data_IF_364048354998
#
_entry.id   IF_364048354998
#
_cell.length_a   1.000
_cell.length_b   1.000
_cell.length_c   1.000
_cell.angle_alpha   90.00
_cell.angle_beta   90.00
_cell.angle_gamma   90.00
#
_symmetry.space_group_name_H-M   'P 1'
#
loop_
_entity.id
_entity.type
_entity.pdbx_description
1 polymer ?
#
# COMPACT_ATOMS: atom_id res chain seq x y z
N UNK A 1 0.61 -5.25 18.79
CA UNK A 1 1.10 -6.11 17.88
C UNK A 1 1.61 -5.77 16.75
N UNK A 2 1.08 -4.90 15.82
CA UNK A 2 1.75 -4.54 14.20
C UNK A 2 2.94 -3.75 15.06
N UNK A 3 2.47 -2.63 15.69
CA UNK A 3 4.38 -1.44 16.15
C UNK A 3 5.36 -2.74 16.15
N UNK A 4 5.18 -3.49 16.83
CA UNK A 4 6.52 -4.64 17.24
C UNK A 4 6.99 -5.24 15.94
N UNK A 5 6.16 -5.25 15.00
CA UNK A 5 6.60 -5.92 13.75
C UNK A 5 7.31 -4.56 13.28
N UNK A 6 6.99 -3.34 13.12
CA UNK A 6 7.16 -2.48 12.21
C UNK A 6 9.17 -2.53 13.30
N UNK A 7 8.85 -2.52 14.54
CA UNK A 7 10.63 -2.63 15.00
C UNK A 7 11.67 -3.41 14.36
N UNK A 8 11.42 -4.53 13.60
CA UNK A 8 12.22 -5.48 13.16
C UNK A 8 12.26 -4.88 11.83
N UNK A 9 11.60 -4.41 11.51
CA UNK A 9 12.02 -3.84 9.35
C UNK A 9 13.29 -3.10 9.94
N UNK A 10 14.33 -3.87 8.86
CA UNK A 10 14.06 -4.63 7.99
C UNK A 10 13.76 -6.06 7.47
N UNK A 11 14.52 -6.45 8.82
CA UNK A 11 14.58 -7.97 9.16
C UNK A 11 13.26 -8.75 8.98
N UNK A 12 12.60 -8.54 8.48
CA UNK A 12 11.32 -9.30 8.44
C UNK A 12 10.87 -10.72 7.65
N UNK A 13 10.55 -11.73 8.42
CA UNK A 13 10.19 -12.91 7.90
C UNK A 13 8.93 -13.32 7.58
N UNK A 14 8.91 -14.01 6.80
CA UNK A 14 6.81 -14.01 6.76
C UNK A 14 6.67 -14.42 7.87
N UNK A 15 5.17 -13.34 7.87
CA UNK A 15 4.49 -13.81 9.28
C UNK A 15 3.75 -15.27 9.15
N UNK A 16 3.29 -15.66 10.47
CA UNK A 16 2.68 -16.83 10.78
C UNK A 16 1.67 -16.82 9.45
N UNK A 17 0.96 -18.08 9.30
CA UNK A 17 -0.25 -17.98 8.72
C UNK A 17 -1.11 -17.28 9.14
N UNK A 18 -2.15 -16.15 8.73
CA UNK A 18 -2.91 -15.45 8.89
C UNK A 18 -4.31 -15.58 8.66
N UNK A 19 -5.43 -15.77 8.81
CA UNK A 19 -6.60 -15.36 8.43
C UNK A 19 -6.96 -14.98 6.96
N UNK A 20 -7.26 -15.98 5.97
CA UNK A 20 -7.21 -15.03 4.84
C UNK A 20 -8.71 -13.94 5.13
N UNK A 21 -8.33 -12.60 4.74
CA UNK A 21 -9.53 -11.68 4.47
C UNK A 21 -10.64 -11.89 4.18
N UNK A 22 -10.98 -13.43 3.39
CA UNK A 22 -12.27 -13.40 2.75
C UNK A 22 -12.87 -12.61 1.59
N UNK A 23 -14.46 -12.29 1.63
CA UNK A 23 -14.53 -11.54 0.59
C UNK A 23 -15.01 -9.63 1.37
N UNK A 24 -14.18 -9.43 2.36
CA UNK A 24 -14.50 -8.31 2.73
C UNK A 24 -12.95 -7.26 2.40
N UNK A 25 -13.09 -6.36 2.39
CA UNK A 25 -12.00 -5.01 2.19
C UNK A 25 -11.74 -4.44 4.02
N UNK A 26 -10.32 -3.95 3.47
CA UNK A 26 -9.59 -3.05 4.51
C UNK A 26 -10.51 -2.23 4.75
N UNK A 27 -10.97 -2.20 6.59
CA UNK A 27 -11.88 -0.39 6.41
C UNK A 27 -10.83 0.29 7.33
N UNK A 28 -11.27 1.36 6.73
CA UNK A 28 -9.86 2.53 7.22
C UNK A 28 -11.29 3.19 8.22
N UNK A 29 -10.53 3.88 9.23
CA UNK A 29 -11.18 5.32 10.02
C UNK A 29 -11.67 6.22 9.02
N UNK A 30 -12.91 6.51 9.91
CA UNK A 30 -13.95 7.36 9.24
C UNK A 30 -13.16 8.69 8.34
N UNK A 31 -11.95 9.42 9.13
CA UNK A 31 -11.76 10.35 8.42
C UNK A 31 -10.20 10.13 7.41
N UNK A 32 -10.65 8.98 6.72
CA UNK A 32 -10.12 8.79 5.33
C UNK A 32 -10.76 8.93 4.19
N UNK A 33 -12.28 8.88 4.70
CA UNK A 33 -13.53 9.45 3.82
C UNK A 33 -13.19 10.73 3.06
N UNK A 34 -13.37 10.38 1.31
CA UNK A 34 -13.20 11.52 0.57
C UNK A 34 -11.64 11.53 -0.66
N UNK A 35 -11.41 12.43 -1.11
CA UNK A 35 -10.34 12.28 -2.05
C UNK A 35 -9.14 13.21 -1.75
N UNK A 36 -8.24 12.40 -1.71
CA UNK A 36 -6.67 13.01 -1.08
C UNK A 36 -5.80 12.85 -2.46
N UNK A 37 -5.05 14.01 -2.63
CA UNK A 37 -3.65 14.17 -3.38
C UNK A 37 -2.24 13.69 -2.26
N UNK A 38 -1.63 12.20 -3.09
CA UNK A 38 -1.13 11.90 -2.14
C UNK A 38 0.47 12.75 -2.36
N UNK A 39 1.09 12.68 -1.99
CA UNK A 39 3.06 13.03 -1.74
C UNK A 39 3.44 12.06 -1.21
N UNK A 40 3.97 11.25 -1.77
CA UNK A 40 5.38 9.83 -1.40
C UNK A 40 6.72 10.13 -1.78
N UNK A 41 7.28 9.88 -1.07
CA UNK A 41 8.95 10.10 -0.99
C UNK A 41 9.30 8.87 -0.07
N UNK A 42 10.43 7.76 -0.94
CA UNK A 42 11.07 7.52 -0.67
C UNK A 42 12.16 7.87 0.66
N UNK A 43 12.32 6.91 1.46
CA UNK A 43 12.84 7.30 2.46
C UNK A 43 14.52 6.40 3.29
N UNK A 44 14.29 4.96 2.38
CA UNK A 44 14.71 4.24 2.79
C UNK A 44 15.71 3.60 1.76
N UNK A 45 16.54 2.55 1.94
CA UNK A 45 17.29 1.92 1.10
C UNK A 45 16.73 1.05 -0.38
N UNK A 46 17.15 1.12 -1.16
CA UNK A 46 16.47 0.82 -2.48
C UNK A 46 15.35 0.15 -2.31
N UNK A 47 13.93 0.09 -2.77
CA UNK A 47 13.41 -0.02 -2.69
C UNK A 47 13.56 -1.14 -4.35
N UNK A 48 13.93 -2.09 -4.20
CA UNK A 48 13.53 -3.07 -5.49
C UNK A 48 12.03 -3.42 -5.76
N UNK A 49 11.68 -2.35 -7.13
CA UNK A 49 10.53 -2.55 -7.64
C UNK A 49 10.07 -3.92 -8.26
N UNK A 50 9.20 -4.60 -8.41
CA UNK A 50 9.03 -5.87 -8.60
C UNK A 50 9.90 -5.84 -10.30
N UNK A 51 10.95 -6.75 -10.07
CA UNK A 51 11.31 -7.15 -11.61
C UNK A 51 10.18 -7.59 -12.42
N UNK A 52 9.86 -6.73 -13.17
CA UNK A 52 8.31 -7.03 -14.21
C UNK A 52 9.46 -7.17 -15.78
N UNK A 53 10.67 -7.73 -14.83
CA UNK A 53 11.71 -8.65 -16.26
C UNK A 53 11.54 -7.66 -17.79
N UNK A 54 11.30 -6.67 -17.50
CA UNK A 54 11.45 -5.81 -18.82
C UNK A 54 12.96 -5.10 -17.93
N UNK A 55 13.79 -4.91 -18.98
CA UNK A 55 15.26 -3.61 -18.92
C UNK A 55 14.42 -2.80 -17.68
N UNK A 56 14.73 -2.52 -16.98
CA UNK A 56 14.53 -1.68 -16.25
C UNK A 56 14.93 -0.41 -16.68
N UNK A 57 14.15 0.92 -17.64
CA UNK A 57 14.13 2.02 -17.93
C UNK A 57 14.61 3.09 -17.38
N UNK A 58 14.53 3.13 -15.78
CA UNK A 58 14.71 3.40 -14.84
C UNK A 58 14.86 2.89 -13.37
N UNK A 59 16.59 2.33 -13.51
CA UNK A 59 17.06 2.10 -11.99
C UNK A 59 17.45 3.08 -11.38
N UNK A 60 16.76 4.07 -11.60
CA UNK A 60 16.61 5.52 -10.67
C UNK A 60 16.92 5.01 -9.48
N UNK A 61 18.43 4.92 -8.81
CA UNK A 61 18.77 5.00 -7.79
C UNK A 61 17.11 5.59 -6.46
N UNK A 62 16.57 5.18 -5.94
CA UNK A 62 15.17 5.60 -5.45
C UNK A 62 15.38 5.97 -4.08
N UNK A 63 16.75 6.14 -4.39
CA UNK A 63 17.14 7.15 -2.70
C UNK A 63 16.57 9.01 -3.08
N UNK A 64 15.59 9.27 -2.65
CA UNK A 64 14.84 10.48 -2.80
C UNK A 64 14.01 10.54 -3.37
N UNK A 65 13.81 9.77 -4.48
CA UNK A 65 12.30 9.61 -5.78
C UNK A 65 10.59 10.29 -5.15
N UNK A 66 10.19 11.22 -5.35
CA UNK A 66 9.06 11.75 -5.16
C UNK A 66 8.08 11.76 -6.25
N UNK A 67 6.91 10.62 -5.78
CA UNK A 67 5.35 9.99 -6.20
C UNK A 67 4.45 11.37 -6.26
N UNK A 68 3.57 11.57 -6.92
CA UNK A 68 2.66 12.47 -6.44
C UNK A 68 1.30 11.29 -7.22
N UNK A 69 0.48 11.44 -6.84
CA UNK A 69 -0.94 10.64 -7.36
C UNK A 69 -2.29 10.92 -6.89
N UNK A 70 -3.33 10.73 -6.93
CA UNK A 70 -4.94 11.10 -6.07
C UNK A 70 -5.33 9.55 -5.59
N UNK A 71 -5.70 9.73 -4.39
CA UNK A 71 -6.51 8.29 -4.15
C UNK A 71 -7.73 9.18 -3.56
N UNK A 72 -8.64 7.72 -3.31
CA UNK A 72 -10.43 7.66 -3.30
C UNK A 72 -10.05 6.53 -1.89
N UNK A 73 -11.37 6.96 -0.90
CA UNK A 73 -11.64 6.15 0.11
C UNK A 73 -13.52 6.39 0.40
N UNK A 74 -13.98 5.69 0.03
CA UNK A 74 -15.54 5.79 -0.04
C UNK A 74 -16.32 4.81 0.88
N UNK A 75 -17.53 4.98 1.09
CA UNK A 75 -18.38 4.36 2.29
C UNK A 75 -18.92 2.95 1.34
N UNK A 76 -18.50 1.82 1.52
CA UNK A 76 -19.00 0.81 1.50
C UNK A 76 -20.63 0.42 1.44
N UNK A 77 -21.79 -0.28 1.29
CA UNK A 77 -22.83 -0.54 1.66
C UNK A 77 -23.26 -1.00 3.01
N UNK A 78 -22.43 -0.85 3.43
CA UNK A 78 -22.66 -0.62 5.24
C UNK A 78 -21.92 0.32 5.77
N UNK A 79 -21.83 1.65 5.10
CA UNK A 79 -21.07 2.34 5.53
C UNK A 79 -19.72 2.33 5.71
N UNK A 80 -18.91 1.24 5.70
CA UNK A 80 -17.58 1.33 6.68
C UNK A 80 -16.83 1.82 5.05
N UNK A 81 -15.52 3.07 5.32
CA UNK A 81 -15.05 3.44 4.48
C UNK A 81 -14.01 2.28 4.22
N UNK A 82 -13.49 2.07 2.71
CA UNK A 82 -13.13 1.56 2.34
C UNK A 82 -12.16 2.06 1.12
N UNK A 83 -11.01 1.94 0.55
CA UNK A 83 -10.34 2.41 -0.47
C UNK A 83 -11.13 1.72 -1.87
N UNK A 84 -11.12 2.38 -3.24
CA UNK A 84 -11.18 2.53 -4.38
C UNK A 84 -10.41 1.95 -4.84
N UNK A 85 -9.78 0.41 -4.24
CA UNK A 85 -8.65 -0.45 -5.20
C UNK A 85 -8.44 -0.50 -5.87
N UNK A 86 -9.02 -0.60 -7.14
CA UNK A 86 -8.57 -0.22 -8.53
C UNK A 86 -7.93 1.04 -9.27
N UNK A 87 -8.55 2.08 -8.83
CA UNK A 87 -8.67 3.59 -9.03
C UNK A 87 -7.37 3.72 -8.76
N UNK A 88 -7.48 3.50 -6.97
CA UNK A 88 -6.20 3.73 -6.29
C UNK A 88 -4.42 2.82 -6.83
N UNK A 89 -4.43 1.26 -6.81
CA UNK A 89 -3.50 0.65 -7.16
C UNK A 89 -3.39 1.44 -8.74
N UNK A 90 -4.60 1.93 -9.57
CA UNK A 90 -3.98 2.70 -11.22
C UNK A 90 -3.22 4.12 -11.19
N UNK A 91 -3.50 4.58 -9.74
CA UNK A 91 -3.05 6.15 -9.68
C UNK A 91 -1.38 5.68 -8.98
N UNK A 92 -1.14 4.76 -8.36
CA UNK A 92 -0.18 4.52 -7.86
C UNK A 92 0.76 3.90 -9.36
N UNK A 93 0.19 2.53 -9.74
CA UNK A 93 0.97 2.55 -10.55
C UNK A 93 1.63 3.03 -11.60
N UNK A 94 0.40 3.79 -12.13
CA UNK A 94 1.08 4.89 -13.49
C UNK A 94 2.02 6.01 -12.63
N UNK A 95 1.95 6.61 -11.42
CA UNK A 95 2.99 7.43 -11.38
C UNK A 95 4.43 6.44 -10.80
N UNK A 96 4.23 5.01 -11.18
CA UNK A 96 5.46 4.35 -10.66
C UNK A 96 6.30 3.48 -12.25
N UNK A 97 4.90 3.63 -13.38
CA UNK A 97 5.36 2.89 -14.00
C UNK A 97 4.86 3.94 -15.97
N UNK A 98 4.27 4.93 -15.78
CA UNK A 98 3.72 5.64 -16.53
C UNK A 98 3.10 4.51 -17.37
N UNK A 99 3.47 5.36 -18.81
CA UNK A 99 2.51 3.96 -19.81
C UNK A 99 3.03 2.93 -20.32
N UNK A 100 3.51 2.47 -19.12
CA UNK A 100 3.65 0.99 -18.66
C UNK A 100 2.52 0.16 -18.36
N UNK A 101 2.00 0.68 -17.65
CA UNK A 101 0.65 0.22 -17.12
C UNK A 101 -0.89 1.02 -17.78
N UNK A 102 -1.36 0.00 -18.34
CA UNK A 102 -2.13 0.15 -19.37
C UNK A 102 -3.45 0.52 -18.45
N UNK A 103 -4.09 -0.17 -17.59
CA UNK A 103 -5.20 -0.66 -17.03
C UNK A 103 -5.01 -1.39 -15.65
N UNK A 104 -6.43 -1.20 -14.50
CA UNK A 104 -6.40 -1.92 -13.69
C UNK A 104 -7.56 -2.17 -13.33
N UNK A 105 -8.35 -3.22 -12.93
CA UNK A 105 -9.64 -3.29 -12.59
C UNK A 105 -9.60 -4.35 -11.65
N UNK A 106 -10.57 -3.92 -10.54
CA UNK A 106 -10.98 -5.09 -9.90
C UNK A 106 -11.81 -6.33 -9.91
N UNK A 107 -11.32 -7.49 -9.76
CA UNK A 107 -11.90 -8.93 -9.64
C UNK A 107 -13.84 -8.84 -9.07
N UNK A 108 -14.59 -9.07 -9.95
CA UNK A 108 -15.73 -9.09 -9.25
C UNK A 108 -16.21 -10.11 -8.70
N UNK A 109 -15.57 -11.32 -8.52
CA UNK A 109 -15.90 -12.43 -7.40
C UNK A 109 -14.92 -12.24 -6.25
N UNK A 110 -13.96 -11.37 -5.83
CA UNK A 110 -12.93 -11.12 -5.19
C UNK A 110 -12.35 -10.01 -5.23
N UNK A 111 -13.12 -8.76 -3.98
CA UNK A 111 -12.77 -7.20 -3.65
C UNK A 111 -11.25 -7.43 -3.23
N UNK A 112 -10.25 -8.39 -2.66
CA UNK A 112 -9.19 -8.26 -2.74
C UNK A 112 -7.77 -8.82 -3.80
N UNK A 113 -8.76 -9.05 -5.24
CA UNK A 113 -7.62 -9.14 -6.21
C UNK A 113 -8.25 -8.31 -7.33
N UNK A 114 -7.00 -7.36 -7.50
CA UNK A 114 -6.72 -6.66 -8.63
C UNK A 114 -6.48 -7.46 -9.69
N UNK A 115 -6.21 -6.53 -11.05
CA UNK A 115 -5.60 -7.43 -12.57
C UNK A 115 -5.04 -5.92 -13.12
N UNK A 116 -3.92 -6.15 -13.21
CA UNK A 116 -3.30 -4.72 -14.25
C UNK A 116 -3.02 -5.36 -15.41
N UNK A 117 -3.08 -4.30 -17.17
CA UNK A 117 -2.57 -4.98 -18.03
C UNK A 117 -1.55 -4.31 -18.14
N UNK A 118 0.11 -4.46 -18.64
CA UNK A 118 0.98 -3.66 -19.22
C UNK A 118 1.18 -3.94 -20.16
N UNK A 119 2.23 -2.79 -20.70
CA UNK A 119 2.42 -2.65 -22.23
C UNK A 119 3.30 -3.91 -22.01
N UNK A 120 3.87 -4.44 -23.46
CA UNK A 120 4.04 -5.66 -23.84
C UNK A 120 3.50 -7.10 -23.80
N UNK A 121 1.99 -6.85 -23.40
CA UNK A 121 0.76 -8.06 -22.96
C UNK A 121 1.57 -8.40 -22.02
N UNK A 122 1.66 -7.67 -20.75
CA UNK A 122 2.44 -8.56 -19.03
C UNK A 122 0.68 -8.22 -18.29
N UNK A 123 0.39 -9.24 -17.64
CA UNK A 123 -1.04 -9.27 -17.15
C UNK A 123 -0.24 -9.28 -15.54
N UNK A 124 -0.44 -8.51 -14.10
CA UNK A 124 -0.16 -8.52 -13.03
C UNK A 124 -1.50 -8.88 -11.97
N UNK A 125 -1.59 -9.96 -11.89
CA UNK A 125 -2.69 -10.34 -10.38
C UNK A 125 -2.15 -9.96 -9.54
N UNK A 126 -2.60 -9.22 -8.53
CA UNK A 126 -2.15 -9.02 -6.86
C UNK A 126 -3.55 -9.33 -6.32
N UNK A 127 -3.37 -10.30 -5.03
CA UNK A 127 -4.72 -11.05 -4.36
C UNK A 127 -3.67 -10.61 -3.08
N UNK A 128 -4.74 -9.80 -2.05
CA UNK A 128 -4.54 -9.74 -0.66
C UNK A 128 -5.07 -11.17 0.33
N UNK A 129 -3.83 -12.11 0.62
CA UNK A 129 -3.93 -13.33 0.93
C UNK A 129 -4.53 -13.42 2.53
N UNK A 130 -3.77 -12.64 3.22
CA UNK A 130 -3.76 -12.11 4.84
C UNK A 130 -4.14 -10.50 4.99
N UNK A 131 -4.74 -10.08 5.79
CA UNK A 131 -4.68 -8.44 6.33
C UNK A 131 -4.94 -8.93 8.04
N UNK A 132 -4.38 -7.31 8.53
CA UNK A 132 -4.40 -7.07 10.09
C UNK A 132 -4.50 -5.57 9.46
N UNK A 133 -5.58 -4.93 10.68
CA UNK A 133 -5.65 -3.52 11.25
C UNK A 133 -5.70 -3.22 12.49
N UNK A 134 -5.33 -2.35 13.28
CA UNK A 134 -5.56 -1.70 14.63
C UNK A 134 -5.69 -0.43 14.42
N UNK A 135 -6.03 -0.07 15.35
CA UNK A 135 -5.72 1.45 15.97
C UNK A 135 -5.32 1.41 17.43
N UNK A 136 -4.18 2.72 17.44
CA UNK A 136 -3.07 2.31 18.68
C UNK A 136 -3.46 3.80 19.06
N UNK A 137 -3.30 3.76 20.61
CA UNK A 137 -2.89 5.30 20.98
C UNK A 137 -1.39 5.67 20.88
N UNK A 138 -0.99 6.81 20.58
CA UNK A 138 0.41 7.12 20.78
C UNK A 138 0.75 8.60 21.21
N UNK A 139 1.85 8.32 21.93
CA UNK A 139 2.10 9.60 22.90
C UNK A 139 2.74 10.59 21.97
N UNK A 140 2.19 11.83 21.88
CA UNK A 140 2.73 12.63 21.24
C UNK A 140 3.75 13.95 21.71
N UNK A 141 5.06 13.79 21.25
CA UNK A 141 6.06 14.81 22.21
C UNK A 141 5.29 15.57 22.33
N UNK A 142 5.35 16.76 23.82
CA UNK A 142 4.98 17.75 23.48
C UNK A 142 3.47 18.04 24.28
N UNK A 143 2.57 17.00 23.95
CA UNK A 143 1.48 16.76 24.48
C UNK A 143 0.96 16.17 26.13
N UNK A 144 0.72 16.98 26.64
CA UNK A 144 0.45 16.34 28.55
C UNK A 144 -1.01 15.00 27.84
N UNK A 145 -0.14 14.18 28.62
CA UNK A 145 -1.62 12.63 28.51
C UNK A 145 -2.73 12.97 28.58
N UNK A 146 -2.87 13.97 29.45
CA UNK A 146 -4.09 14.23 29.72
C UNK A 146 -4.85 15.01 28.68
N UNK A 147 -4.41 15.49 28.00
CA UNK A 147 -4.91 16.27 26.50
C UNK A 147 -5.46 15.26 25.74
N UNK A 148 -5.36 13.51 25.54
CA UNK A 148 -5.87 12.57 24.65
C UNK A 148 -4.51 12.80 23.48
N UNK A 149 -4.14 11.63 23.76
CA UNK A 149 -2.79 11.25 22.81
C UNK A 149 -3.34 11.01 21.60
N UNK A 150 -2.61 11.36 20.47
CA UNK A 150 -3.07 11.17 19.08
C UNK A 150 -3.61 9.10 18.71
N UNK A 151 -3.62 9.27 17.67
CA UNK A 151 -4.07 7.29 17.58
C UNK A 151 -3.26 7.62 16.33
N UNK A 152 -2.88 5.98 16.01
CA UNK A 152 -2.55 5.78 14.59
C UNK A 152 -3.18 4.80 14.13
N UNK A 153 -3.82 4.44 12.87
CA UNK A 153 -4.29 3.66 12.14
C UNK A 153 -3.16 2.64 11.96
N UNK A 154 -2.92 1.57 11.40
CA UNK A 154 -2.06 0.36 10.99
C UNK A 154 -2.57 -0.42 10.30
N UNK A 155 -2.15 -0.81 9.58
CA UNK A 155 -3.14 -1.60 7.93
C UNK A 155 -1.61 -2.34 7.81
N UNK A 156 -1.92 -3.96 7.55
CA UNK A 156 -1.06 -4.76 6.96
C UNK A 156 -1.48 -5.62 6.15
N UNK A 157 -1.21 -5.82 4.73
CA UNK A 157 -1.80 -6.62 3.84
C UNK A 157 -0.45 -7.24 3.26
N UNK A 158 -0.40 -8.57 3.49
CA UNK A 158 0.24 -9.87 2.45
C UNK A 158 -0.71 -10.14 1.23
N UNK A 159 -0.13 -9.46 -0.32
CA UNK A 159 -0.45 -9.39 -1.13
C UNK A 159 0.54 -10.86 -1.85
N UNK A 160 -0.24 -11.78 -2.67
CA UNK A 160 0.54 -12.79 -3.64
C UNK A 160 0.54 -11.78 -5.17
N UNK A 161 1.25 -11.94 -5.99
CA UNK A 161 1.42 -11.23 -6.58
C UNK A 161 2.05 -12.28 -7.72
N UNK A 162 1.16 -12.61 -9.21
CA UNK A 162 1.71 -13.65 -10.62
C UNK A 162 1.47 -12.21 -11.22
N UNK A 163 2.92 -12.60 -11.92
CA UNK A 163 3.04 -11.61 -13.26
C UNK A 163 3.65 -12.72 -14.58
N UNK A 164 1.81 -12.31 -15.03
CA UNK A 164 2.02 -13.25 -16.33
C UNK A 164 2.96 -12.76 -17.79
N UNK A 165 3.46 -13.45 -18.63
CA UNK A 165 4.35 -12.79 -19.61
C UNK A 165 4.91 -13.93 -20.72
N UNK A 166 5.54 -13.05 -21.37
CA UNK A 166 6.57 -14.19 -22.49
C UNK A 166 7.22 -15.18 -21.49
N UNK A 167 6.86 -16.50 -21.55
CA UNK A 167 7.31 -17.69 -20.40
C UNK A 167 6.60 -18.03 -18.89
N UNK A 168 7.47 -18.20 -18.28
CA UNK A 168 6.85 -19.04 -16.64
C UNK A 168 6.03 -17.85 -16.28
N UNK A 169 4.92 -17.81 -15.48
CA UNK A 169 4.60 -16.79 -14.51
C UNK A 169 5.49 -16.60 -13.32
N UNK A 170 5.78 -15.49 -13.13
CA UNK A 170 6.70 -15.13 -11.68
C UNK A 170 5.53 -14.76 -10.52
N UNK A 171 6.22 -15.50 -10.02
CA UNK A 171 5.59 -15.60 -8.55
C UNK A 171 6.33 -14.69 -7.48
N UNK A 172 4.91 -13.52 -6.85
CA UNK A 172 6.00 -13.14 -5.58
C UNK A 172 4.93 -12.91 -4.21
N UNK A 173 5.67 -12.68 -2.94
CA UNK A 173 4.56 -12.07 -1.82
C UNK A 173 5.25 -10.93 -1.62
N UNK A 174 4.47 -9.91 -1.33
CA UNK A 174 4.63 -8.71 -0.82
C UNK A 174 3.63 -8.19 0.42
N UNK A 175 4.55 -7.96 1.39
CA UNK A 175 3.88 -7.57 2.46
C UNK A 175 4.12 -5.86 2.62
N UNK A 176 2.83 -5.11 2.54
CA UNK A 176 3.00 -3.92 2.82
C UNK A 176 2.23 -3.42 4.14
N UNK A 177 3.00 -2.64 5.19
CA UNK A 177 2.62 -2.30 6.74
C UNK A 177 2.54 -1.11 6.38
N UNK A 178 1.29 -0.19 7.11
CA UNK A 178 1.14 1.41 6.71
C UNK A 178 0.97 1.95 7.89
N UNK A 179 1.21 2.96 8.40
CA UNK A 179 1.12 3.61 9.89
C UNK A 179 0.44 5.09 9.71
N UNK A 180 -0.65 5.43 9.80
CA UNK A 180 -1.55 6.46 9.54
C UNK A 180 -2.06 7.41 10.56
N UNK A 181 -1.51 8.71 10.42
CA UNK A 181 -2.33 9.51 11.68
C UNK A 181 -2.75 10.79 11.18
N UNK A 182 -3.98 11.15 11.25
CA UNK A 182 -4.66 12.33 11.22
C UNK A 182 -4.00 13.51 11.98
N UNK A 183 -3.50 14.59 11.27
CA UNK A 183 -3.17 15.81 11.92
C UNK A 183 -4.09 16.64 11.36
N UNK A 184 -4.08 17.97 12.56
CA UNK A 184 -4.75 19.10 12.01
C UNK A 184 -3.66 20.33 12.45
N UNK A 185 -4.56 21.05 11.31
CA UNK A 185 -3.45 22.50 11.29
C UNK A 185 -3.67 23.56 10.71
N UNK A 186 -3.41 24.83 10.79
CA UNK A 186 -4.48 26.18 10.39
C UNK A 186 -4.72 26.24 9.12
N UNK A 187 -3.54 25.01 8.02
CA UNK A 187 -4.54 25.20 7.04
C UNK A 187 -5.45 24.37 6.64
N UNK A 188 -6.04 23.11 7.59
CA UNK A 188 -7.08 22.30 7.69
C UNK A 188 -6.37 20.82 7.71
N UNK A 189 -7.06 19.63 7.88
CA UNK A 189 -6.31 18.81 8.40
C UNK A 189 -5.40 17.87 7.54
N UNK A 190 -4.74 16.98 7.55
CA UNK A 190 -4.21 16.03 6.25
C UNK A 190 -3.49 14.98 7.31
N UNK A 191 -3.72 13.98 6.30
CA UNK A 191 -3.40 12.30 6.30
C UNK A 191 -1.68 12.45 6.50
N UNK A 192 -1.23 12.23 7.20
CA UNK A 192 0.34 11.85 7.68
C UNK A 192 0.93 10.35 7.70
N UNK A 193 1.55 9.56 6.46
CA UNK A 193 1.50 8.21 7.01
C UNK A 193 3.49 7.45 6.36
N UNK A 194 3.92 6.59 7.45
CA UNK A 194 4.91 5.95 6.93
C UNK A 194 4.32 4.54 6.45
N UNK A 195 5.00 3.89 5.54
CA UNK A 195 4.74 2.72 4.61
C UNK A 195 6.03 1.92 4.65
N UNK A 196 5.97 0.58 5.25
CA UNK A 196 6.98 -0.06 4.37
C UNK A 196 6.73 -1.25 4.01
N UNK A 197 7.52 -2.14 3.04
CA UNK A 197 7.26 -2.48 1.75
C UNK A 197 8.60 -3.91 1.84
N UNK A 198 7.73 -5.28 2.32
CA UNK A 198 9.08 -6.48 2.23
C UNK A 198 8.71 -7.24 0.94
N UNK A 199 9.27 -7.45 -0.05
CA UNK A 199 8.91 -8.90 -0.92
C UNK A 199 9.62 -10.04 -0.29
N UNK A 200 8.65 -11.15 -0.35
CA UNK A 200 9.71 -12.26 -0.01
C UNK A 200 9.23 -13.29 -1.17
N UNK A 201 10.49 -14.44 -1.05
CA UNK A 201 10.73 -15.14 -2.19
C UNK A 201 9.45 -16.14 -2.73
N UNK A 202 9.03 -16.61 -3.79
CA UNK A 202 8.24 -18.00 -4.01
C UNK A 202 7.67 -18.61 -2.98
N UNK A 203 6.93 -18.77 -2.84
CA UNK A 203 5.52 -19.90 -2.13
C UNK A 203 6.53 -20.86 -1.89
N UNK A 204 6.87 -21.70 -2.68
CA UNK A 204 7.85 -22.94 -3.08
C UNK A 204 9.10 -22.73 -1.62
N UNK A 205 9.54 -21.65 -1.25
CA UNK A 205 10.56 -21.28 -0.58
C UNK A 205 10.13 -21.33 1.32
N UNK A 206 9.39 -21.92 1.18
CA UNK A 206 8.71 -22.09 2.47
C UNK A 206 8.30 -21.04 3.22
N UNK A 207 7.64 -21.50 4.21
CA UNK A 207 7.54 -20.32 5.59
C UNK A 207 8.24 -19.58 6.44
N UNK A 208 9.21 -20.11 6.49
CA UNK A 208 10.56 -18.94 6.84
C UNK A 208 11.28 -18.36 5.91
N UNK A 209 10.29 -17.90 4.96
CA UNK A 209 11.03 -17.17 3.85
C UNK A 209 11.58 -15.59 4.70
N UNK A 210 13.11 -15.36 4.76
CA UNK A 210 13.30 -13.84 4.84
C UNK A 210 12.63 -13.01 3.62
N UNK A 211 12.33 -11.45 4.48
CA UNK A 211 12.60 -10.44 3.03
C UNK A 211 13.59 -10.94 2.11
N UNK A 212 13.15 -10.37 1.06
CA UNK A 212 15.01 -10.46 -0.11
C UNK A 212 14.76 -8.90 -0.53
N UNK A 213 14.04 -8.07 0.01
CA UNK A 213 14.06 -6.70 -0.54
C UNK A 213 13.17 -6.10 0.30
N UNK A 214 13.20 -4.47 0.29
CA UNK A 214 12.16 -3.77 1.13
C UNK A 214 12.52 -2.47 0.75
N UNK A 215 11.19 -1.76 0.96
CA UNK A 215 11.02 -0.03 0.60
C UNK A 215 10.60 0.48 1.81
N UNK A 216 10.67 1.73 2.06
CA UNK A 216 10.08 2.73 2.73
C UNK A 216 10.40 3.95 2.34
N UNK A 217 8.86 4.72 2.74
CA UNK A 217 8.01 5.95 2.01
C UNK A 217 7.49 6.77 2.99
N UNK A 218 7.72 7.72 2.97
CA UNK A 218 6.65 8.73 3.58
C UNK A 218 5.81 9.32 3.16
N UNK A 219 4.09 9.31 3.28
CA UNK A 219 3.52 9.57 2.51
C UNK A 219 2.90 10.98 3.40
N UNK A 220 2.17 12.00 2.76
CA UNK A 220 1.15 12.67 3.05
C UNK A 220 0.39 13.17 2.00
N UNK A 221 -0.88 12.87 2.43
CA UNK A 221 -2.28 12.81 1.78
C UNK A 221 -3.00 14.16 2.55
N UNK A 222 -2.83 15.34 1.44
CA UNK A 222 -3.94 16.54 1.37
C UNK A 222 -5.49 16.13 0.83
N UNK A 223 -5.97 17.36 1.37
CA UNK A 223 -7.61 16.83 0.81
C UNK A 223 -7.79 17.33 -0.34
N UNK A 224 -8.83 16.66 -0.89
CA UNK A 224 -8.75 17.27 -2.19
C UNK A 224 -10.23 17.58 -2.43
N UNK A 225 -11.42 18.75 -3.07
CA UNK A 225 -12.47 18.72 -3.44
C UNK A 225 -12.68 17.61 -3.51
N UNK A 226 -14.00 16.81 -3.52
CA UNK A 226 -14.80 16.05 -3.55
C UNK A 226 -15.56 15.26 -5.07
N UNK A 227 -15.23 14.24 -5.71
CA UNK A 227 -14.96 14.03 -7.18
C UNK A 227 -13.45 14.32 -7.94
N UNK A 228 -12.43 15.20 -7.22
CA UNK A 228 -11.33 15.31 -8.02
C UNK A 228 -10.63 13.86 -8.41
N UNK A 229 -10.33 13.21 -7.93
CA UNK A 229 -9.87 11.93 -8.08
C UNK A 229 -10.40 10.98 -9.29
N UNK A 230 -11.96 11.24 -9.95
CA UNK A 230 -12.04 10.69 -11.39
C UNK A 230 -11.70 11.39 -12.32
N UNK A 231 -10.86 12.62 -12.46
CA UNK A 231 -10.38 13.17 -13.36
C UNK A 231 -9.07 12.97 -14.19
N UNK A 232 -8.40 12.13 -13.65
CA UNK A 232 -7.31 11.38 -14.05
C UNK A 232 -7.29 10.24 -15.12
#
# INVERSE_FOLDING_TARGET
MLESRLASWPDWRLPAPLAPPGLRDLRYPDWFAGDWQVTAQATGPEAALPETGQPDPGRAETGGATLRYKVRFSSDDRGAVVGERAANAAAVGRALLGDALLEVRDDPANPNRQLARLAGGGLLESTVVARRSEVVAIEEPGVPASAGGGEAFLADELALQVLHGPGEPRISRIETLSRFRLRHGPAGDWIEAEQWQTRYPSPGDGLAARGIGGSRWRLRLDPLPPGSARAS
#
